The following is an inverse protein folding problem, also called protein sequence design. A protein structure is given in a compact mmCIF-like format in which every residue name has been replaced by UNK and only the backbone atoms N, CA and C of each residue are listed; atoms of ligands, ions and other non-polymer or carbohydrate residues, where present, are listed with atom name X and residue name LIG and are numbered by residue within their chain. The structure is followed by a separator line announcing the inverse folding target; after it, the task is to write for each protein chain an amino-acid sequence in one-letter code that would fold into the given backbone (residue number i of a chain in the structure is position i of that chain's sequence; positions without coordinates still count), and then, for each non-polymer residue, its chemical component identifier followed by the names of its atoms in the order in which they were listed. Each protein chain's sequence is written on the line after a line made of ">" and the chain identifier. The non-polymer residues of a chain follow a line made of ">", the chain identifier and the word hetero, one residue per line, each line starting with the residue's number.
data_IF_161045873110
#
_entry.id   IF_161045873110
#
_cell.length_a   1.000
_cell.length_b   1.000
_cell.length_c   1.000
_cell.angle_alpha   90.00
_cell.angle_beta   90.00
_cell.angle_gamma   90.00
#
_symmetry.space_group_name_H-M   'P 1'
#
loop_
_entity.id
_entity.type
_entity.pdbx_description
1 polymer ?
#
# COMPACT_ATOMS: atom_id res chain seq x y z
N UNK A 1 33.87 -46.96 -25.91
CA UNK A 1 34.30 -46.55 -24.84
C UNK A 1 34.65 -45.08 -24.98
N UNK A 2 34.04 -44.19 -25.11
CA UNK A 2 32.60 -43.28 -24.20
C UNK A 2 33.41 -41.71 -23.94
N UNK A 3 33.16 -41.16 -24.57
CA UNK A 3 33.69 -39.26 -23.94
C UNK A 3 33.94 -38.81 -23.14
N UNK A 4 35.24 -38.04 -22.99
CA UNK A 4 35.50 -36.39 -22.18
C UNK A 4 34.76 -35.32 -22.28
N UNK A 5 34.84 -35.63 -20.96
CA UNK A 5 34.31 -34.29 -19.78
C UNK A 5 33.10 -33.60 -20.23
N UNK A 6 31.80 -33.37 -19.44
CA UNK A 6 31.04 -32.75 -18.85
C UNK A 6 31.25 -31.33 -17.87
N UNK A 7 30.95 -30.27 -18.84
CA UNK A 7 29.95 -28.57 -18.64
C UNK A 7 30.49 -28.52 -17.00
N UNK A 8 30.99 -27.14 -16.97
CA UNK A 8 31.15 -25.88 -16.23
C UNK A 8 29.99 -25.19 -16.37
N UNK A 9 29.30 -24.92 -15.60
CA UNK A 9 28.47 -23.73 -15.41
C UNK A 9 27.71 -23.18 -13.85
N UNK A 10 28.48 -22.04 -13.81
CA UNK A 10 27.73 -21.17 -12.66
C UNK A 10 27.54 -20.08 -13.21
N UNK A 11 26.10 -19.94 -13.19
CA UNK A 11 25.71 -18.56 -13.27
C UNK A 11 25.34 -17.52 -12.41
N UNK A 12 25.90 -16.80 -11.87
CA UNK A 12 26.62 -15.91 -11.35
C UNK A 12 25.81 -14.64 -11.75
N UNK A 13 24.12 -14.54 -11.59
CA UNK A 13 23.81 -12.83 -12.27
C UNK A 13 24.36 -11.80 -11.00
N UNK A 14 25.43 -11.03 -11.55
CA UNK A 14 25.71 -9.53 -11.41
C UNK A 14 25.12 -8.66 -11.73
N UNK A 15 23.95 -7.38 -11.03
CA UNK A 15 23.33 -6.82 -11.76
C UNK A 15 24.37 -5.86 -11.94
N UNK A 16 23.91 -4.93 -13.21
CA UNK A 16 25.36 -4.19 -13.81
C UNK A 16 24.83 -3.00 -12.96
N UNK A 17 26.02 -1.91 -12.63
CA UNK A 17 25.95 -0.73 -11.74
C UNK A 17 25.95 0.38 -13.13
N UNK A 18 25.37 1.43 -12.35
CA UNK A 18 25.19 2.30 -13.07
C UNK A 18 25.97 2.79 -14.67
N UNK A 19 27.56 2.51 -14.52
CA UNK A 19 28.62 2.62 -15.81
C UNK A 19 28.22 1.52 -16.64
N UNK A 20 27.89 0.33 -16.53
CA UNK A 20 27.31 -0.64 -17.46
C UNK A 20 26.12 0.11 -18.28
N UNK A 21 25.33 0.44 -17.60
CA UNK A 21 24.35 1.15 -18.73
C UNK A 21 24.76 2.46 -19.46
N UNK A 22 25.55 3.06 -19.01
CA UNK A 22 25.83 4.28 -19.88
C UNK A 22 26.71 3.54 -21.14
N UNK A 23 27.55 2.49 -21.06
CA UNK A 23 28.61 1.94 -22.13
C UNK A 23 27.72 1.56 -23.10
N UNK A 24 26.62 0.61 -22.48
CA UNK A 24 25.25 -0.07 -23.15
C UNK A 24 24.81 1.03 -24.28
N UNK A 25 23.91 2.05 -23.62
CA UNK A 25 23.27 3.24 -23.83
C UNK A 25 24.37 3.72 -25.23
N UNK A 26 25.62 3.88 -25.26
CA UNK A 26 26.42 4.77 -26.28
C UNK A 26 26.70 3.78 -27.64
N UNK A 27 27.12 2.20 -26.88
CA UNK A 27 26.98 0.98 -28.06
C UNK A 27 26.05 0.86 -28.95
N UNK A 28 24.45 1.10 -27.80
CA UNK A 28 23.02 0.87 -28.88
C UNK A 28 22.81 2.65 -29.82
N UNK A 29 23.58 3.13 -29.49
CA UNK A 29 23.55 4.57 -30.37
C UNK A 29 24.49 4.71 -31.68
N UNK A 30 25.68 4.05 -30.93
CA UNK A 30 26.65 3.80 -32.42
C UNK A 30 26.36 2.45 -33.02
N UNK A 31 25.52 1.74 -32.99
CA UNK A 31 24.92 0.41 -33.64
C UNK A 31 23.58 1.19 -34.89
N UNK A 32 23.68 2.58 -34.48
CA UNK A 32 22.44 2.99 -35.47
C UNK A 32 20.86 2.52 -34.25
N UNK A 33 20.92 1.71 -33.43
CA UNK A 33 19.41 1.61 -32.65
C UNK A 33 19.39 2.46 -31.41
N UNK A 34 19.29 3.94 -32.06
CA UNK A 34 18.67 4.68 -31.27
C UNK A 34 17.40 5.05 -31.07
N UNK A 35 16.78 4.45 -31.80
CA UNK A 35 15.11 4.20 -31.85
C UNK A 35 15.02 3.46 -30.57
N UNK A 36 15.48 2.20 -30.04
CA UNK A 36 15.41 1.32 -29.59
C UNK A 36 15.78 1.43 -27.90
N UNK A 37 16.74 2.61 -27.87
CA UNK A 37 17.03 3.61 -26.52
C UNK A 37 15.93 4.25 -26.53
N UNK A 38 15.56 4.90 -27.60
CA UNK A 38 14.57 5.98 -27.11
C UNK A 38 13.14 5.21 -26.60
N UNK A 39 12.98 3.96 -27.58
CA UNK A 39 11.78 3.64 -27.10
C UNK A 39 11.85 3.03 -25.78
N UNK A 40 12.88 2.40 -24.91
CA UNK A 40 13.16 2.34 -23.66
C UNK A 40 13.12 2.90 -22.94
N UNK A 41 13.72 4.44 -23.03
CA UNK A 41 13.47 5.40 -22.08
C UNK A 41 12.29 6.04 -21.90
N UNK A 42 11.87 6.17 -23.33
CA UNK A 42 10.28 6.02 -23.29
C UNK A 42 9.31 5.41 -23.11
N UNK A 43 9.35 4.10 -22.97
CA UNK A 43 8.60 3.38 -21.90
C UNK A 43 8.76 3.54 -20.37
N UNK A 44 10.60 4.12 -19.90
CA UNK A 44 10.95 4.15 -18.44
C UNK A 44 10.38 5.47 -17.70
N UNK A 45 9.94 6.77 -18.42
CA UNK A 45 9.61 7.80 -18.90
C UNK A 45 7.98 7.94 -18.53
N UNK A 46 7.17 7.20 -19.48
CA UNK A 46 5.72 6.75 -19.29
C UNK A 46 5.04 5.90 -18.22
N UNK A 47 6.32 5.34 -18.05
CA UNK A 47 5.35 4.42 -16.26
C UNK A 47 6.43 4.68 -15.27
N UNK A 48 5.74 5.77 -14.76
CA UNK A 48 5.88 6.58 -13.38
C UNK A 48 4.41 5.62 -12.96
N UNK A 49 4.45 4.51 -12.98
CA UNK A 49 2.95 3.71 -12.55
C UNK A 49 3.11 4.35 -11.00
N UNK A 50 1.92 5.02 -10.47
CA UNK A 50 1.91 5.96 -9.46
C UNK A 50 1.55 4.79 -8.52
N UNK A 51 2.11 4.62 -7.87
CA UNK A 51 2.62 3.10 -6.29
C UNK A 51 1.63 3.74 -5.34
N UNK A 52 1.02 2.82 -5.09
CA UNK A 52 -0.44 2.88 -4.18
C UNK A 52 0.36 2.28 -2.72
N UNK A 53 -0.30 3.22 -1.27
CA UNK A 53 0.02 2.28 -0.17
C UNK A 53 -1.23 2.46 0.57
N UNK A 54 -1.56 1.40 0.52
CA UNK A 54 -3.27 1.24 1.56
C UNK A 54 -3.07 1.59 3.21
N UNK A 55 -3.54 2.07 3.64
CA UNK A 55 -3.56 2.26 5.24
C UNK A 55 -5.09 1.88 5.64
N UNK A 56 -5.12 0.58 6.12
CA UNK A 56 -6.56 0.58 6.95
C UNK A 56 -6.68 0.81 8.77
N UNK A 57 -7.22 1.50 8.98
CA UNK A 57 -7.64 2.05 10.13
C UNK A 57 -8.77 1.38 10.69
N UNK A 58 -8.74 1.27 12.69
CA UNK A 58 -9.28 0.13 13.22
C UNK A 58 -10.96 1.35 12.83
N UNK A 59 -11.96 0.45 12.49
CA UNK A 59 -13.41 0.76 12.45
C UNK A 59 -13.11 2.25 11.60
N UNK A 60 -13.40 3.14 12.03
CA UNK A 60 -13.46 4.39 11.95
C UNK A 60 -12.25 5.99 12.47
N UNK A 61 -11.61 5.13 12.70
CA UNK A 61 -9.88 5.59 13.43
C UNK A 61 -9.14 5.36 12.76
N UNK A 62 -7.80 6.70 12.82
CA UNK A 62 -6.40 6.22 12.48
C UNK A 62 -5.90 6.84 13.37
N UNK A 63 -4.96 5.72 13.80
CA UNK A 63 -3.64 6.37 15.28
C UNK A 63 -2.71 7.71 14.62
N UNK A 64 -2.37 8.01 15.74
CA UNK A 64 -1.38 8.88 15.39
C UNK A 64 0.00 8.03 14.69
N UNK A 65 0.49 6.98 15.60
CA UNK A 65 1.22 5.58 15.34
C UNK A 65 1.28 5.79 14.20
N UNK A 66 0.04 5.26 12.96
CA UNK A 66 -0.01 4.57 11.76
C UNK A 66 -0.25 5.63 10.67
N UNK A 67 -0.84 6.78 11.08
CA UNK A 67 -0.54 7.97 10.39
C UNK A 67 0.66 8.09 9.84
N UNK A 68 1.56 8.99 11.06
CA UNK A 68 3.28 9.10 10.96
C UNK A 68 3.89 8.21 10.42
N UNK A 69 3.87 6.39 10.23
CA UNK A 69 4.47 5.34 10.04
C UNK A 69 3.90 5.47 8.25
N UNK A 70 2.77 5.69 7.93
CA UNK A 70 2.09 5.91 6.87
C UNK A 70 2.75 7.29 5.83
N UNK A 71 2.72 7.99 6.55
CA UNK A 71 3.79 9.44 6.16
C UNK A 71 4.54 9.23 5.55
N UNK A 72 5.25 8.81 6.53
CA UNK A 72 7.10 8.62 6.10
C UNK A 72 7.28 7.52 5.60
N UNK A 73 6.61 6.32 5.23
CA UNK A 73 6.96 5.59 4.31
C UNK A 73 6.67 5.73 2.77
N UNK A 74 5.15 6.91 3.11
CA UNK A 74 4.96 7.34 1.57
C UNK A 74 6.10 8.23 0.84
N UNK A 75 6.51 9.46 1.95
CA UNK A 75 7.48 10.71 1.62
C UNK A 75 8.56 9.54 0.88
N UNK A 76 9.38 8.90 1.63
CA UNK A 76 10.33 7.94 1.34
C UNK A 76 10.32 7.56 -0.59
N UNK A 77 9.15 6.48 -0.44
CA UNK A 77 8.96 5.68 -1.29
C UNK A 77 8.33 6.44 -2.64
N UNK A 78 7.85 7.04 -2.58
CA UNK A 78 6.73 8.24 -3.53
C UNK A 78 5.31 6.99 -3.36
N UNK A 79 5.03 7.25 -2.14
CA UNK A 79 3.70 6.75 -2.94
C UNK A 79 2.42 7.36 -2.71
N UNK A 80 1.24 7.45 -3.43
CA UNK A 80 0.16 7.71 -3.24
C UNK A 80 -0.59 6.95 -2.05
N UNK A 81 -1.33 7.49 -0.80
CA UNK A 81 -2.01 6.88 0.29
C UNK A 81 -3.72 6.80 0.34
N UNK A 82 -3.94 5.36 0.22
CA UNK A 82 -5.55 5.31 0.46
C UNK A 82 -5.42 4.91 1.49
N UNK A 83 -6.24 5.41 2.24
CA UNK A 83 -6.79 5.60 3.65
C UNK A 83 -8.04 4.72 3.44
N UNK A 84 -8.39 3.97 4.14
CA UNK A 84 -9.32 2.78 4.01
C UNK A 84 -10.37 1.91 5.43
N UNK A 85 -11.15 3.03 5.62
CA UNK A 85 -11.67 2.76 6.98
C UNK A 85 -13.23 1.10 6.43
N UNK A 86 -12.79 0.40 7.31
CA UNK A 86 -14.10 -0.90 7.07
C UNK A 86 -14.87 -1.16 8.20
N UNK A 87 -16.17 -1.45 7.67
CA UNK A 87 -17.16 -2.00 9.24
C UNK A 87 -17.61 -3.33 8.39
N UNK A 88 -17.56 -4.44 9.46
CA UNK A 88 -18.37 -5.57 8.99
C UNK A 88 -19.76 -5.73 9.06
N UNK A 89 -20.19 -4.47 8.48
CA UNK A 89 -22.02 -4.50 8.39
C UNK A 89 -22.27 -5.61 6.98
N UNK A 90 -22.10 -6.92 7.08
CA UNK A 90 -22.91 -7.74 6.19
C UNK A 90 -24.23 -7.39 6.12
N UNK A 91 -24.64 -7.00 4.92
CA UNK A 91 -25.98 -6.81 4.33
C UNK A 91 -27.19 -7.56 4.73
N UNK A 92 -26.50 -8.87 4.82
CA UNK A 92 -27.38 -10.08 5.49
C UNK A 92 -27.67 -9.80 6.88
N UNK A 93 -26.75 -9.57 7.59
CA UNK A 93 -26.98 -9.80 9.50
C UNK A 93 -28.03 -8.92 10.04
N UNK A 94 -28.55 -7.79 9.12
CA UNK A 94 -29.38 -6.40 9.42
C UNK A 94 -30.72 -6.39 8.57
N UNK A 95 -30.89 -7.70 7.77
CA UNK A 95 -31.97 -7.94 7.06
C UNK A 95 -33.96 -7.75 8.17
N UNK A 96 -33.62 -7.33 9.11
CA UNK A 96 -34.75 -7.03 10.05
C UNK A 96 -35.16 -5.59 10.77
N UNK A 97 -34.12 -4.92 10.07
CA UNK A 97 -34.34 -3.53 10.63
C UNK A 97 -33.85 -2.31 9.42
N UNK A 98 -34.44 -2.22 8.29
CA UNK A 98 -33.84 -1.57 6.80
C UNK A 98 -33.54 -0.19 6.58
N UNK A 99 -34.77 0.79 8.21
CA UNK A 99 -34.33 1.80 8.87
C UNK A 99 -33.13 2.42 9.81
N UNK A 100 -32.96 1.83 10.38
CA UNK A 100 -31.77 1.26 11.54
C UNK A 100 -30.07 1.16 10.31
N UNK A 101 -30.07 0.20 9.97
CA UNK A 101 -29.36 0.18 8.70
C UNK A 101 -28.85 1.21 8.02
N UNK A 102 -30.06 2.30 7.33
CA UNK A 102 -29.16 3.03 6.84
C UNK A 102 -28.91 4.36 7.61
N UNK A 103 -29.72 4.50 8.75
CA UNK A 103 -28.73 5.22 9.87
C UNK A 103 -27.30 4.52 9.93
N UNK A 104 -26.79 3.51 10.44
CA UNK A 104 -25.56 3.26 11.05
C UNK A 104 -24.65 3.27 9.91
N UNK A 105 -25.02 3.18 8.46
CA UNK A 105 -23.97 3.41 7.44
C UNK A 105 -23.57 4.94 7.16
N UNK A 106 -24.93 5.24 7.45
CA UNK A 106 -24.86 6.90 7.30
C UNK A 106 -23.89 7.36 8.41
N UNK A 107 -23.86 7.09 9.93
CA UNK A 107 -23.73 7.27 10.94
C UNK A 107 -21.60 7.12 11.08
N UNK A 108 -21.57 5.88 10.34
CA UNK A 108 -20.25 5.44 10.19
C UNK A 108 -19.25 6.08 8.94
N UNK A 109 -19.99 6.22 7.87
CA UNK A 109 -19.53 7.55 6.77
C UNK A 109 -19.39 8.62 7.31
N UNK A 110 -19.96 9.15 8.56
CA UNK A 110 -19.88 10.60 9.08
C UNK A 110 -18.41 10.88 9.82
N UNK A 111 -18.56 9.32 10.98
CA UNK A 111 -17.55 9.61 11.52
C UNK A 111 -16.22 9.17 10.97
N UNK A 112 -16.29 8.08 9.93
CA UNK A 112 -14.76 7.75 9.06
C UNK A 112 -14.53 9.39 8.63
N UNK A 113 -15.39 10.24 7.81
CA UNK A 113 -15.07 11.57 7.69
C UNK A 113 -14.49 12.51 8.38
N UNK A 114 -15.21 11.96 9.75
CA UNK A 114 -14.80 12.85 10.12
C UNK A 114 -13.30 12.98 11.12
N UNK A 115 -12.91 11.76 11.36
CA UNK A 115 -11.58 10.92 11.65
C UNK A 115 -10.57 11.27 10.87
N UNK A 116 -11.01 11.20 9.50
CA UNK A 116 -9.32 11.13 8.34
C UNK A 116 -8.95 12.46 8.51
N UNK A 117 -9.67 13.48 8.70
CA UNK A 117 -9.06 14.82 8.51
C UNK A 117 -7.64 15.18 8.84
N UNK A 118 -7.49 14.64 10.14
CA UNK A 118 -5.83 14.88 10.44
C UNK A 118 -5.02 13.94 9.78
N UNK A 119 -5.62 12.73 9.41
CA UNK A 119 -4.40 12.56 8.06
C UNK A 119 -4.35 12.80 6.94
N UNK A 120 -5.80 13.09 6.11
CA UNK A 120 -5.46 14.10 5.32
C UNK A 120 -4.72 15.70 5.04
N UNK A 121 -4.77 16.13 6.43
CA UNK A 121 -4.46 17.53 6.19
C UNK A 121 -2.45 17.46 6.63
N UNK A 122 -2.27 16.14 7.17
CA UNK A 122 -0.73 15.87 7.08
C UNK A 122 -0.66 15.56 5.87
N UNK A 123 -1.09 14.92 5.21
CA UNK A 123 -0.11 14.01 4.45
C UNK A 123 -0.57 15.20 3.21
N UNK A 124 -1.70 16.36 3.34
CA UNK A 124 -1.55 17.92 2.39
C UNK A 124 -0.58 18.73 2.74
N UNK A 125 0.24 18.52 3.56
CA UNK A 125 1.49 19.15 4.25
C UNK A 125 2.37 18.35 3.63
N UNK A 126 2.53 17.27 3.29
CA UNK A 126 4.12 16.56 2.74
C UNK A 126 3.18 16.33 1.42
N UNK A 127 2.70 16.86 0.96
CA UNK A 127 2.45 17.24 -0.50
C UNK A 127 2.27 15.38 -1.22
N UNK A 128 2.02 14.75 -0.29
CA UNK A 128 1.63 13.39 -0.57
C UNK A 128 -0.05 13.20 -1.22
N UNK A 129 0.21 12.25 -1.81
CA UNK A 129 -1.31 12.39 -2.98
C UNK A 129 -2.11 11.49 -1.66
N UNK A 130 -3.69 12.23 -1.64
CA UNK A 130 -4.32 11.14 -0.75
C UNK A 130 -5.86 10.89 -0.92
N UNK A 131 -6.12 9.64 -0.82
CA UNK A 131 -7.33 8.96 -1.02
C UNK A 131 -7.98 8.73 0.06
N UNK A 132 -9.35 9.04 0.79
CA UNK A 132 -10.32 8.15 1.64
C UNK A 132 -11.14 7.36 1.26
N UNK A 133 -10.96 6.39 1.56
CA UNK A 133 -12.35 5.31 1.05
C UNK A 133 -12.73 4.53 2.19
N UNK A 134 -14.65 4.25 2.10
CA UNK A 134 -15.07 3.73 3.30
C UNK A 134 -15.99 2.13 2.50
N UNK A 135 -15.32 1.71 3.10
CA UNK A 135 -15.80 -0.29 2.71
C UNK A 135 -16.81 -0.88 3.73
N UNK A 136 -17.86 -1.25 3.88
CA UNK A 136 -18.99 -1.68 4.68
C UNK A 136 -18.58 -3.29 4.58
N UNK A 137 -17.61 -3.88 4.27
CA UNK A 137 -17.11 -5.42 4.06
C UNK A 137 -15.52 -5.68 5.51
N UNK A 138 -15.73 -6.85 5.83
CA UNK A 138 -14.39 -7.34 6.51
C UNK A 138 -13.21 -6.69 6.12
N UNK A 139 -12.23 -6.48 6.87
CA UNK A 139 -10.88 -5.50 5.71
C UNK A 139 -10.47 -6.22 5.20
N UNK A 140 -10.63 -7.64 4.85
CA UNK A 140 -9.65 -8.10 3.93
C UNK A 140 -10.67 -8.28 2.68
N UNK A 141 -11.90 -8.73 2.85
CA UNK A 141 -12.82 -8.14 1.09
C UNK A 141 -12.76 -6.58 1.01
N UNK A 142 -12.55 -6.01 2.06
CA UNK A 142 -12.32 -4.73 1.74
C UNK A 142 -11.13 -4.16 0.88
N UNK A 143 -10.24 -4.83 1.42
CA UNK A 143 -8.95 -4.93 0.23
C UNK A 143 -9.28 -5.43 -1.21
N UNK A 144 -9.51 -6.43 -1.29
CA UNK A 144 -10.03 -6.88 -2.83
C UNK A 144 -10.79 -6.24 -3.20
N UNK A 145 -11.90 -5.30 -2.68
CA UNK A 145 -12.71 -4.63 -3.34
C UNK A 145 -12.28 -3.36 -3.77
N UNK A 146 -11.14 -2.66 -3.12
CA UNK A 146 -10.26 -1.73 -3.44
C UNK A 146 -9.40 -1.81 -4.80
N UNK A 147 -8.58 -3.48 -4.29
CA UNK A 147 -7.90 -3.26 -5.88
C UNK A 147 -8.54 -3.44 -6.84
N UNK A 148 -9.67 -4.23 -6.75
CA UNK A 148 -10.66 -3.99 -8.18
C UNK A 148 -11.08 -2.64 -8.77
N UNK A 149 -11.10 -1.36 -7.65
CA UNK A 149 -11.87 -0.29 -7.91
C UNK A 149 -10.68 0.66 -8.38
N UNK A 150 -9.34 0.53 -7.62
CA UNK A 150 -7.94 1.80 -8.21
C UNK A 150 -6.78 1.04 -8.73
N UNK A 151 -6.86 -0.77 -8.74
CA UNK A 151 -5.67 -1.26 -9.43
C UNK A 151 -5.43 -1.82 -8.33
N UNK A 152 -4.04 -2.13 -8.58
CA UNK A 152 -2.89 -2.68 -7.79
C UNK A 152 -2.46 -1.97 -6.41
N UNK A 153 -1.72 -1.88 -5.76
CA UNK A 153 -1.54 -1.23 -4.46
C UNK A 153 0.02 -2.17 -3.77
N UNK A 154 1.09 -1.48 -3.56
CA UNK A 154 2.13 -2.60 -3.22
C UNK A 154 1.91 -3.26 -1.57
N UNK A 155 1.77 -2.30 -0.96
CA UNK A 155 1.27 -2.49 0.70
C UNK A 155 0.22 -1.90 1.17
N UNK A 156 0.16 -2.54 2.22
CA UNK A 156 -1.07 -2.34 2.71
C UNK A 156 -0.63 -2.29 4.24
N UNK A 157 -0.61 -0.99 5.19
CA UNK A 157 -0.22 -1.04 6.92
C UNK A 157 -1.49 -1.25 7.38
N UNK A 158 -1.32 -1.71 8.26
CA UNK A 158 -2.54 -1.76 9.40
C UNK A 158 -1.93 -1.72 10.84
N UNK A 159 -2.86 -1.36 12.25
CA UNK A 159 -2.67 -1.99 13.48
C UNK A 159 -2.99 -3.38 13.96
N UNK A 160 -2.72 -3.49 14.65
CA UNK A 160 -3.24 -5.09 15.46
C UNK A 160 -4.50 -4.33 16.32
N UNK A 161 -5.73 -5.05 16.43
CA UNK A 161 -7.30 -4.97 16.74
C UNK A 161 -6.61 -5.09 18.30
N UNK A 162 -6.08 -5.77 18.59
CA UNK A 162 -5.50 -5.91 20.39
C UNK A 162 -4.82 -4.86 20.93
N UNK A 163 -5.83 -4.08 21.82
CA UNK A 163 -5.79 -3.87 23.18
C UNK A 163 -6.81 -2.72 23.54
N UNK A 164 -7.68 -3.58 23.93
CA UNK A 164 -8.68 -2.52 25.17
C UNK A 164 -9.28 -4.09 26.09
N UNK A 165 -8.78 -5.36 25.74
CA UNK A 165 -9.05 -6.28 26.68
C UNK A 165 -7.97 -7.04 27.06
N UNK A 166 -7.31 -7.28 28.30
CA UNK A 166 -6.21 -8.00 28.82
C UNK A 166 -4.62 -6.89 28.84
N UNK A 167 -4.88 -5.91 29.76
CA UNK A 167 -4.08 -5.21 30.35
C UNK A 167 -4.09 -5.83 31.43
N UNK A 168 -3.70 -6.50 32.26
CA UNK A 168 -2.81 -6.87 34.00
C UNK A 168 -2.11 -5.66 34.01
N UNK A 169 -2.27 -5.20 35.37
CA UNK A 169 -1.55 -3.69 35.70
C UNK A 169 -0.20 -4.55 36.20
N UNK A 170 0.82 -5.05 35.02
CA UNK A 170 2.40 -4.86 35.89
C UNK A 170 3.17 -4.22 35.09
N UNK A 171 3.06 -3.91 34.43
CA UNK A 171 4.06 -3.14 33.92
C UNK A 171 3.59 -1.54 33.27
N UNK A 172 4.35 -0.52 33.91
CA UNK A 172 3.46 1.05 33.84
C UNK A 172 3.98 1.18 32.03
N UNK A 173 4.67 0.52 31.16
CA UNK A 173 4.97 0.30 29.70
C UNK A 173 3.61 0.62 28.62
N UNK A 174 3.65 2.17 28.39
CA UNK A 174 2.02 2.40 27.74
C UNK A 174 2.44 0.89 26.34
N UNK A 175 1.07 0.41 26.56
CA UNK A 175 0.58 -0.15 24.86
C UNK A 175 1.07 0.24 23.67
N UNK A 176 2.17 -0.06 23.36
CA UNK A 176 2.31 0.30 21.93
C UNK A 176 1.39 -0.41 20.77
N UNK A 177 0.97 0.10 19.72
CA UNK A 177 -0.03 -0.18 18.41
C UNK A 177 0.79 -0.91 18.23
N UNK A 178 0.74 -2.05 17.86
CA UNK A 178 1.82 -2.91 17.01
C UNK A 178 1.19 -2.69 15.26
N UNK A 179 2.16 -2.48 14.21
CA UNK A 179 2.08 -1.40 12.88
C UNK A 179 2.47 -2.98 12.11
N UNK A 180 1.40 -3.41 11.34
CA UNK A 180 1.91 -4.60 9.97
C UNK A 180 1.93 -3.66 8.95
N UNK A 181 3.17 -4.84 8.32
CA UNK A 181 3.08 -3.69 6.43
C UNK A 181 2.80 -5.27 5.98
N UNK A 182 2.56 -5.40 4.98
CA UNK A 182 2.22 -6.58 4.26
C UNK A 182 2.03 -6.00 2.67
N UNK A 183 2.36 -7.28 1.76
CA UNK A 183 2.12 -7.02 0.44
C UNK A 183 1.13 -7.99 -0.09
N UNK A 184 0.38 -7.32 -0.61
CA UNK A 184 -0.96 -8.91 -1.00
C UNK A 184 -0.68 -9.13 -2.29
N UNK A 185 -0.34 -10.80 -2.56
CA UNK A 185 0.67 -10.78 -3.88
C UNK A 185 -1.07 -11.57 -4.85
#
# INVERSE_FOLDING_TARGET
>A
MGRIFGKIKQKIQKLPGKMDQSQKAITFAEAGQAALVQEKLQTELESEVVRKLVVVGRESVFSEDIIDYALEMAERMSYEIVALNTAPLSCETFNFFSSSRKKICEDFKGLSKKNVRMFQEAAKKKEIPFTHVVKFSESYEGLKEIRNEIGGFEFVVSESEDQAAVSRPENGERAKSEIFVYSMM
#
